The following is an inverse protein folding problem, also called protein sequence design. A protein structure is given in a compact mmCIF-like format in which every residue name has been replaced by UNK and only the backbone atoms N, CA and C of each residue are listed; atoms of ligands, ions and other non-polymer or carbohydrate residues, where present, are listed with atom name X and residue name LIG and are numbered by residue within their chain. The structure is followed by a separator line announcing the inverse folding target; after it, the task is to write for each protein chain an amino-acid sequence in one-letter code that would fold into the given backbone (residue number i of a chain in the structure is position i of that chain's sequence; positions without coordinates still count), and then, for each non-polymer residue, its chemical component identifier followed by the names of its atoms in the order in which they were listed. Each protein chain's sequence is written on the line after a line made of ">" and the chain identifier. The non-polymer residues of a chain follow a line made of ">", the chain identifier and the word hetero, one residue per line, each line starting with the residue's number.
data_IF_640925734565
#
_entry.id   IF_640925734565
#
_cell.length_a   1.000
_cell.length_b   1.000
_cell.length_c   1.000
_cell.angle_alpha   90.00
_cell.angle_beta   90.00
_cell.angle_gamma   90.00
#
_symmetry.space_group_name_H-M   'P 1'
#
loop_
_entity.id
_entity.type
_entity.pdbx_description
1 polymer ?
#
# COMPACT_ATOMS: atom_id res chain seq x y z
N UNK A 1 3.12 -8.83 -8.50
CA UNK A 1 1.92 -9.09 -9.71
C UNK A 1 1.13 -7.78 -9.52
N UNK A 2 0.31 -7.47 -11.11
CA UNK A 2 -0.89 -6.81 -11.70
C UNK A 2 -1.88 -7.31 -11.19
N UNK A 3 -3.12 -6.29 -10.45
CA UNK A 3 -3.84 -6.86 -9.99
C UNK A 3 -4.98 -7.79 -11.15
N UNK A 4 -4.81 -7.14 -12.36
CA UNK A 4 -5.86 -8.37 -13.15
C UNK A 4 -5.41 -9.57 -13.05
N UNK A 5 -3.85 -9.58 -13.25
CA UNK A 5 -3.85 -11.49 -13.51
C UNK A 5 -3.87 -11.68 -11.38
N UNK A 6 -3.38 -10.92 -10.51
CA UNK A 6 -3.55 -11.43 -9.68
C UNK A 6 -5.43 -12.04 -9.42
N UNK A 7 -6.18 -11.49 -9.66
CA UNK A 7 -7.88 -11.68 -9.58
C UNK A 7 -7.89 -12.86 -10.54
N UNK A 8 -7.58 -13.15 -11.68
CA UNK A 8 -7.67 -13.79 -12.77
C UNK A 8 -7.23 -15.48 -12.10
N UNK A 9 -6.01 -15.26 -11.16
CA UNK A 9 -5.60 -16.98 -10.97
C UNK A 9 -6.32 -16.41 -9.31
N UNK A 10 -6.61 -15.64 -8.40
CA UNK A 10 -7.13 -16.34 -7.38
C UNK A 10 -8.42 -16.83 -7.64
N UNK A 11 -9.41 -16.14 -8.53
CA UNK A 11 -11.09 -16.79 -9.01
C UNK A 11 -10.35 -17.86 -9.47
N UNK A 12 -9.41 -18.25 -10.51
CA UNK A 12 -9.42 -19.88 -10.99
C UNK A 12 -9.21 -20.93 -9.82
N UNK A 13 -8.78 -20.72 -8.98
CA UNK A 13 -8.65 -21.21 -7.95
C UNK A 13 -9.59 -21.59 -6.70
N UNK A 14 -10.38 -20.46 -6.60
CA UNK A 14 -11.58 -20.21 -5.63
C UNK A 14 -12.69 -21.04 -6.62
N UNK A 15 -12.84 -21.61 -8.08
CA UNK A 15 -13.51 -22.39 -8.97
C UNK A 15 -13.07 -23.51 -8.61
N UNK A 16 -11.88 -24.12 -8.70
CA UNK A 16 -11.79 -25.43 -8.19
C UNK A 16 -10.54 -25.96 -7.19
N UNK A 17 -10.87 -25.22 -5.93
CA UNK A 17 -10.55 -25.78 -4.62
C UNK A 17 -11.54 -25.42 -3.40
N UNK A 18 -11.53 -25.99 -2.56
CA UNK A 18 -12.11 -25.78 -1.17
C UNK A 18 -11.61 -24.21 -0.67
N UNK A 19 -12.09 -23.45 0.39
CA UNK A 19 -11.78 -23.16 1.17
C UNK A 19 -11.02 -23.87 2.63
N UNK A 20 -9.91 -23.47 3.08
CA UNK A 20 -9.48 -23.82 4.17
C UNK A 20 -10.55 -23.79 5.31
N UNK A 21 -10.04 -24.56 6.36
CA UNK A 21 -11.15 -24.75 7.86
C UNK A 21 -10.41 -23.27 8.54
N UNK A 22 -10.86 -23.24 9.62
CA UNK A 22 -10.37 -22.26 10.98
C UNK A 22 -9.28 -22.19 11.03
N UNK A 23 -8.76 -23.91 11.52
CA UNK A 23 -8.00 -24.36 12.53
C UNK A 23 -6.18 -23.87 10.95
N UNK A 24 -6.56 -23.70 9.62
CA UNK A 24 -5.68 -23.81 8.67
C UNK A 24 -5.87 -22.37 8.73
N UNK A 25 -6.89 -21.49 8.61
CA UNK A 25 -6.70 -19.95 8.93
C UNK A 25 -5.89 -19.57 9.65
N UNK A 26 -6.24 -20.04 11.24
CA UNK A 26 -5.84 -19.76 12.17
C UNK A 26 -3.95 -19.85 12.27
N UNK A 27 -3.59 -21.06 11.37
CA UNK A 27 -2.18 -21.31 11.67
C UNK A 27 -1.14 -20.76 10.79
N UNK A 28 -2.37 -20.42 9.28
CA UNK A 28 -1.52 -18.86 8.39
C UNK A 28 -1.42 -17.69 9.21
N UNK A 29 -2.38 -17.34 9.49
CA UNK A 29 -2.52 -15.82 10.72
C UNK A 29 -1.44 -16.20 11.42
N UNK A 30 -1.11 -17.21 12.36
CA UNK A 30 0.05 -16.99 13.28
C UNK A 30 1.69 -16.94 12.68
N UNK A 31 1.69 -17.76 11.69
CA UNK A 31 2.79 -17.58 10.79
C UNK A 31 2.90 -16.15 10.35
N UNK A 32 1.98 -15.46 9.88
CA UNK A 32 2.27 -14.38 9.11
C UNK A 32 2.32 -13.45 10.30
N UNK A 33 1.41 -13.17 11.18
CA UNK A 33 1.57 -12.35 12.42
C UNK A 33 3.52 -12.48 12.93
N UNK A 34 3.87 -13.37 13.32
CA UNK A 34 4.98 -13.59 14.02
C UNK A 34 6.01 -12.86 12.77
N UNK A 35 6.07 -13.47 11.32
CA UNK A 35 6.99 -12.70 10.24
C UNK A 35 6.77 -11.42 9.88
N UNK A 36 5.49 -11.10 10.91
CA UNK A 36 5.35 -9.13 9.90
C UNK A 36 6.02 -8.37 11.33
N UNK A 37 5.73 -9.38 12.69
CA UNK A 37 6.39 -8.14 14.03
C UNK A 37 8.05 -8.67 13.95
N UNK A 38 8.70 -9.99 13.49
CA UNK A 38 9.84 -10.05 13.56
C UNK A 38 10.48 -9.01 12.54
N UNK A 39 9.93 -8.81 11.23
CA UNK A 39 10.40 -8.03 10.18
C UNK A 39 11.44 -6.30 10.61
N UNK A 40 10.36 -6.10 11.77
CA UNK A 40 10.41 -4.59 11.98
C UNK A 40 10.16 -3.51 11.32
N UNK A 41 9.47 -4.55 9.97
CA UNK A 41 9.09 -3.07 9.29
C UNK A 41 7.60 -2.28 10.06
N UNK A 42 6.72 -2.63 10.52
CA UNK A 42 5.73 -2.83 11.53
C UNK A 42 5.67 -2.61 12.77
N UNK A 43 5.09 -1.79 13.86
CA UNK A 43 4.98 -1.11 15.03
C UNK A 43 4.34 -1.53 15.30
N UNK A 44 2.44 -2.07 14.67
CA UNK A 44 1.97 -2.65 15.25
C UNK A 44 1.23 -3.62 14.45
N UNK A 45 0.58 -4.69 14.45
CA UNK A 45 0.15 -5.87 14.01
C UNK A 45 -1.18 -6.40 14.67
N UNK A 46 -2.08 -6.22 13.74
CA UNK A 46 -3.68 -6.80 14.39
C UNK A 46 -4.23 -7.91 13.24
N UNK A 47 -4.01 -9.29 13.45
CA UNK A 47 -4.50 -9.93 12.44
C UNK A 47 -5.73 -11.00 12.75
N UNK A 48 -6.78 -11.11 12.26
CA UNK A 48 -7.76 -11.81 12.62
C UNK A 48 -8.20 -13.08 11.48
N UNK A 49 -8.93 -13.52 10.98
CA UNK A 49 -9.65 -14.53 10.57
C UNK A 49 -11.02 -14.10 10.32
N UNK A 50 -11.50 -14.48 9.13
CA UNK A 50 -13.52 -14.07 8.80
C UNK A 50 -13.98 -15.47 7.89
N UNK A 51 -15.54 -15.18 8.07
CA UNK A 51 -15.90 -16.30 7.34
C UNK A 51 -15.78 -15.44 5.97
N UNK A 52 -15.61 -14.99 5.36
CA UNK A 52 -15.60 -14.28 4.22
C UNK A 52 -14.12 -15.58 3.42
N UNK A 53 -14.77 -15.78 2.22
CA UNK A 53 -13.67 -16.44 1.22
C UNK A 53 -13.03 -15.52 0.41
N UNK A 54 -13.29 -14.38 0.21
CA UNK A 54 -12.69 -13.37 -0.30
C UNK A 54 -11.56 -12.72 0.60
N UNK A 55 -11.80 -12.89 2.06
CA UNK A 55 -10.83 -12.41 2.77
C UNK A 55 -10.83 -13.31 4.33
N UNK A 56 -10.05 -14.79 4.25
CA UNK A 56 -10.19 -15.93 4.91
C UNK A 56 -9.36 -15.48 6.16
N UNK A 57 -7.92 -14.40 6.18
CA UNK A 57 -6.76 -14.35 6.96
C UNK A 57 -7.58 -12.27 6.69
N UNK A 58 -7.48 -11.37 7.71
CA UNK A 58 -7.22 -10.02 7.30
C UNK A 58 -6.43 -9.49 8.40
N UNK A 59 -5.79 -8.34 8.07
CA UNK A 59 -4.77 -7.61 9.14
C UNK A 59 -4.75 -6.07 8.59
N UNK A 60 -4.75 -5.50 9.97
CA UNK A 60 -4.42 -4.01 9.48
C UNK A 60 -2.93 -3.86 10.42
N UNK A 61 -2.11 -3.05 9.83
CA UNK A 61 -0.89 -2.88 10.52
C UNK A 61 -0.50 -1.57 10.57
N UNK A 62 0.20 -1.18 11.58
CA UNK A 62 0.83 0.06 11.56
C UNK A 62 2.78 -0.14 10.74
N UNK A 63 3.12 0.80 10.10
CA UNK A 63 4.14 0.88 9.58
C UNK A 63 4.86 1.48 10.73
N UNK A 64 6.00 0.98 10.67
CA UNK A 64 7.41 1.40 12.17
C UNK A 64 7.47 2.95 11.98
N UNK A 65 7.70 3.44 13.13
CA UNK A 65 8.33 4.87 12.51
C UNK A 65 9.73 5.05 12.16
N UNK A 66 9.51 5.87 10.74
CA UNK A 66 10.41 6.41 9.64
C UNK A 66 10.07 5.39 8.45
N UNK A 67 9.51 4.54 8.53
CA UNK A 67 8.90 3.52 7.31
C UNK A 67 7.95 3.73 6.54
N UNK A 68 7.72 4.29 5.24
CA UNK A 68 6.87 4.70 4.20
C UNK A 68 6.07 3.06 3.95
N UNK A 69 5.01 3.35 3.62
CA UNK A 69 3.99 2.14 3.36
C UNK A 69 5.01 1.32 1.71
N UNK A 70 4.98 1.78 0.88
CA UNK A 70 5.47 1.33 -0.31
C UNK A 70 6.68 0.98 -0.02
N UNK A 71 7.90 0.75 1.45
CA UNK A 71 8.93 0.43 2.06
C UNK A 71 8.07 -1.04 2.83
N UNK A 72 7.03 -0.72 3.56
CA UNK A 72 6.44 -2.29 4.67
C UNK A 72 5.74 -2.94 2.91
N UNK A 73 5.52 -2.32 2.25
CA UNK A 73 4.98 -3.35 0.59
C UNK A 73 5.79 -4.44 0.28
N UNK A 74 7.10 -3.63 -0.01
CA UNK A 74 7.88 -4.49 -0.38
C UNK A 74 8.60 -5.20 0.69
N UNK A 75 8.96 -4.90 1.12
CA UNK A 75 8.94 -5.78 2.75
C UNK A 75 8.03 -7.16 2.82
N UNK A 76 6.67 -7.06 2.68
CA UNK A 76 5.54 -7.35 3.29
C UNK A 76 5.82 -8.61 1.62
N UNK A 77 5.85 -8.34 0.32
CA UNK A 77 6.01 -9.23 -0.72
C UNK A 77 7.26 -10.35 -0.60
N UNK A 78 8.39 -10.01 0.36
CA UNK A 78 9.91 -10.56 0.44
C UNK A 78 9.38 -11.20 1.63
N UNK A 79 8.43 -11.36 2.64
CA UNK A 79 8.17 -12.07 3.60
C UNK A 79 7.24 -12.73 3.30
N UNK A 80 6.30 -12.90 2.49
CA UNK A 80 5.71 -13.75 2.23
C UNK A 80 5.97 -14.56 1.33
N UNK A 81 6.95 -14.44 0.10
CA UNK A 81 7.76 -15.84 -0.36
C UNK A 81 8.16 -16.55 0.60
N UNK A 82 8.72 -16.13 1.73
CA UNK A 82 8.93 -16.76 2.75
C UNK A 82 7.94 -17.91 3.74
N UNK A 83 6.85 -17.33 3.78
CA UNK A 83 5.68 -17.71 4.32
C UNK A 83 4.90 -18.65 3.35
N UNK A 84 4.81 -18.54 2.28
CA UNK A 84 4.34 -19.25 0.84
C UNK A 84 5.14 -20.22 0.42
N UNK A 85 6.73 -20.29 0.93
CA UNK A 85 7.97 -21.36 0.23
C UNK A 85 7.78 -22.48 0.11
N UNK A 86 6.55 -23.11 0.72
CA UNK A 86 6.16 -24.64 0.49
C UNK A 86 4.98 -24.93 0.05
N UNK A 87 4.69 -24.11 -0.64
CA UNK A 87 2.85 -24.51 -1.40
C UNK A 87 2.96 -24.51 -2.63
N UNK A 88 2.05 -25.16 -2.98
CA UNK A 88 1.77 -25.66 -4.18
C UNK A 88 1.89 -24.81 -5.52
N UNK A 89 0.72 -23.51 -4.73
CA UNK A 89 0.67 -22.38 -5.51
C UNK A 89 -0.20 -21.13 -4.95
N UNK A 90 0.53 -20.38 -5.00
CA UNK A 90 0.52 -19.17 -4.98
C UNK A 90 0.24 -17.83 -5.55
N UNK A 91 -0.37 -16.76 -5.07
CA UNK A 91 -0.80 -15.68 -6.11
C UNK A 91 -0.74 -14.00 -4.83
N UNK A 92 -0.19 -13.24 -5.18
CA UNK A 92 -0.20 -11.80 -4.70
C UNK A 92 -0.17 -10.78 -5.34
N UNK A 93 -1.22 -9.92 -4.73
CA UNK A 93 -0.49 -8.49 -5.24
C UNK A 93 -0.18 -7.78 -4.26
N UNK A 94 0.69 -6.66 -4.29
CA UNK A 94 0.65 -5.32 -3.47
C UNK A 94 0.09 -4.15 -4.40
N UNK A 95 0.27 -3.30 -3.82
CA UNK A 95 -0.42 -1.93 -4.06
C UNK A 95 -0.04 -0.85 -2.72
N UNK A 96 0.45 0.09 -3.48
CA UNK A 96 1.13 1.51 -2.28
C UNK A 96 0.73 2.47 -2.56
N UNK A 97 0.46 3.13 -1.96
CA UNK A 97 0.61 4.88 -2.26
C UNK A 97 1.27 5.70 -1.00
N UNK A 98 0.93 7.12 -0.81
CA UNK A 98 1.70 7.69 -0.26
C UNK A 98 1.14 7.72 1.76
N UNK A 99 -0.05 7.24 1.13
CA UNK A 99 -1.15 6.63 2.77
C UNK A 99 -1.21 4.97 2.99
N UNK A 100 -1.21 4.48 2.46
CA UNK A 100 -1.71 3.08 2.42
C UNK A 100 -0.46 1.83 1.68
N UNK A 101 -0.39 0.97 2.36
CA UNK A 101 -0.12 -0.40 1.25
C UNK A 101 -0.84 -1.08 1.56
N UNK A 102 -1.84 -1.65 0.24
CA UNK A 102 -2.97 -2.74 0.01
C UNK A 102 -2.00 -4.64 -0.23
N UNK A 103 -2.01 -5.28 0.75
CA UNK A 103 -1.70 -6.58 0.37
C UNK A 103 -2.57 -7.36 0.31
N UNK A 104 -2.95 -8.47 -0.94
CA UNK A 104 -3.63 -8.92 -1.56
C UNK A 104 -2.89 -10.83 -1.30
N UNK A 105 -3.05 -11.79 -1.64
CA UNK A 105 -2.53 -12.48 -1.44
C UNK A 105 -3.78 -14.03 -0.92
N UNK A 106 -3.46 -15.16 -2.41
CA UNK A 106 -4.30 -16.53 -1.94
C UNK A 106 -2.91 -17.59 -2.16
N UNK A 107 -3.22 -18.84 -1.40
CA UNK A 107 -2.16 -19.72 -1.18
C UNK A 107 -3.03 -20.98 -1.19
N UNK A 108 -2.63 -21.84 -1.62
CA UNK A 108 -2.81 -23.42 -0.83
C UNK A 108 -2.09 -23.81 0.27
N UNK A 109 -2.61 -24.24 1.34
CA UNK A 109 -2.16 -24.64 2.39
C UNK A 109 -2.25 -26.22 3.07
N UNK A 110 -2.21 -27.02 1.93
CA UNK A 110 -2.62 -28.21 2.35
C UNK A 110 -1.98 -29.31 0.90
N UNK A 111 -1.93 -30.40 1.15
CA UNK A 111 -2.09 -31.37 -0.06
C UNK A 111 -3.52 -31.99 -0.21
N UNK A 112 -4.33 -30.93 0.32
CA UNK A 112 -5.93 -30.95 -0.23
C UNK A 112 -5.75 -30.15 -1.87
N UNK A 113 -4.79 -29.25 -1.53
CA UNK A 113 -5.29 -27.77 -1.95
C UNK A 113 -6.15 -26.80 -1.71
N UNK A 114 -6.40 -27.12 -0.44
CA UNK A 114 -7.73 -25.99 0.42
C UNK A 114 -6.50 -24.54 0.31
N UNK A 115 -7.08 -23.54 -0.34
CA UNK A 115 -7.04 -22.13 0.05
C UNK A 115 -7.29 -21.42 1.31
N UNK A 116 -6.35 -20.30 0.89
CA UNK A 116 -6.29 -19.01 2.18
C UNK A 116 -6.69 -17.80 1.50
N UNK A 117 -7.26 -16.59 1.47
CA UNK A 117 -6.85 -15.72 0.84
C UNK A 117 -6.71 -14.53 1.88
N UNK A 118 -5.82 -13.91 1.98
CA UNK A 118 -4.86 -13.32 2.83
C UNK A 118 -5.44 -11.71 2.12
N UNK A 119 -5.60 -10.71 3.11
CA UNK A 119 -5.77 -9.03 3.08
C UNK A 119 -5.07 -8.52 4.07
N UNK A 120 -3.79 -7.73 3.74
CA UNK A 120 -3.39 -6.71 4.87
C UNK A 120 -3.05 -5.50 4.60
N UNK A 121 -3.43 -4.83 5.35
CA UNK A 121 -3.58 -2.99 5.21
C UNK A 121 -2.43 -2.60 5.94
N UNK A 122 -2.02 -1.44 5.86
CA UNK A 122 -1.03 -0.54 6.67
C UNK A 122 -1.12 0.47 6.32
N UNK A 123 -1.56 1.51 7.41
CA UNK A 123 -1.27 2.76 7.25
C UNK A 123 0.25 3.23 7.89
N UNK A 124 1.30 4.42 7.40
CA UNK A 124 1.88 4.99 8.43
C UNK A 124 1.86 5.34 9.39
N UNK A 125 3.17 5.49 10.33
CA UNK A 125 3.22 6.05 11.64
C UNK A 125 2.73 7.09 11.86
N UNK A 126 1.82 7.48 12.87
CA UNK A 126 1.56 9.32 13.82
C UNK A 126 2.71 9.93 13.22
N UNK A 127 4.02 9.40 13.44
CA UNK A 127 5.03 10.31 13.30
C UNK A 127 5.52 10.32 11.87
N UNK A 128 5.44 9.89 10.90
CA UNK A 128 5.21 10.16 9.68
C UNK A 128 4.23 10.52 9.00
N UNK A 129 2.95 10.79 9.35
CA UNK A 129 1.81 11.19 9.10
C UNK A 129 2.30 12.81 9.49
N UNK A 130 2.98 13.02 10.72
CA UNK A 130 2.72 14.07 10.79
C UNK A 130 4.14 15.00 9.98
N UNK A 131 5.13 14.20 9.45
CA UNK A 131 6.34 14.77 8.86
C UNK A 131 5.64 14.80 7.33
N UNK A 132 5.00 13.97 6.84
CA UNK A 132 4.07 14.10 5.52
C UNK A 132 3.36 15.34 5.64
N UNK A 133 2.50 15.74 6.57
CA UNK A 133 1.54 16.44 6.72
C UNK A 133 2.49 18.24 6.21
N UNK A 134 3.58 18.58 7.60
CA UNK A 134 4.24 18.93 7.52
C UNK A 134 4.83 20.00 6.25
N UNK A 135 5.54 18.68 5.17
CA UNK A 135 6.13 18.68 4.01
C UNK A 135 4.85 19.38 2.72
N UNK A 136 3.80 18.67 2.84
CA UNK A 136 2.52 19.26 2.60
C UNK A 136 2.00 20.59 2.17
N UNK A 137 1.93 21.08 3.56
CA UNK A 137 2.01 22.83 4.13
C UNK A 137 2.89 23.02 3.59
N UNK A 138 4.41 22.92 3.08
CA UNK A 138 4.91 23.74 3.05
C UNK A 138 5.45 23.87 1.42
N UNK A 139 5.22 22.68 0.89
CA UNK A 139 4.74 22.68 -0.97
C UNK A 139 3.71 23.27 -1.35
N UNK A 140 2.55 23.96 -0.53
CA UNK A 140 1.33 24.50 -0.82
C UNK A 140 1.93 26.22 -0.37
N UNK A 141 2.67 26.45 0.23
CA UNK A 141 3.15 27.96 0.59
C UNK A 141 4.15 28.32 -0.27
N UNK A 142 5.03 27.03 -0.95
CA UNK A 142 6.03 27.36 -2.15
C UNK A 142 4.87 27.60 -3.41
N UNK A 143 3.95 26.60 -3.57
CA UNK A 143 3.09 26.91 -4.99
C UNK A 143 2.57 27.93 -4.78
N UNK A 144 2.12 28.47 -4.09
CA UNK A 144 1.57 29.87 -3.91
C UNK A 144 2.37 31.21 -4.40
N UNK A 145 3.56 30.81 -3.36
CA UNK A 145 4.40 32.01 -3.81
C UNK A 145 4.63 32.06 -5.12
N UNK A 146 4.89 30.79 -5.37
CA UNK A 146 5.62 30.91 -7.27
C UNK A 146 4.59 31.19 -8.07
N UNK A 147 3.00 31.49 -7.36
CA UNK A 147 2.05 31.36 -8.32
C UNK A 147 1.59 33.25 -8.66
N UNK A 148 2.46 33.84 -7.23
CA UNK A 148 2.44 35.40 -7.27
C UNK A 148 3.42 36.05 -7.76
N UNK A 149 4.47 35.36 -7.54
CA UNK A 149 5.66 35.64 -8.20
C UNK A 149 5.94 35.67 -10.00
N UNK A 150 4.53 34.63 -10.57
CA UNK A 150 4.45 34.25 -12.15
C UNK A 150 3.33 35.47 -12.52
N UNK A 151 2.26 36.14 -11.57
CA UNK A 151 1.48 36.83 -11.97
C UNK A 151 2.21 38.10 -11.83
N UNK A 152 3.00 38.73 -11.02
CA UNK A 152 3.80 40.19 -10.98
C UNK A 152 4.70 40.29 -12.28
N UNK A 153 5.37 39.29 -12.74
CA UNK A 153 6.18 38.94 -13.59
C UNK A 153 5.33 39.12 -15.16
N UNK A 154 3.91 38.70 -15.16
CA UNK A 154 3.21 38.59 -16.30
C UNK A 154 2.40 40.24 -16.26
N UNK A 155 2.41 41.03 -15.50
CA UNK A 155 1.89 41.97 -15.16
C UNK A 155 2.89 43.09 -15.33
N UNK A 156 4.31 43.02 -15.23
CA UNK A 156 5.01 44.09 -15.19
C UNK A 156 5.54 44.21 -17.14
N UNK A 157 5.64 42.97 -17.31
CA UNK A 157 5.73 42.77 -19.36
C UNK A 157 4.48 43.17 -19.84
N UNK A 158 3.42 43.26 -19.10
CA UNK A 158 2.30 44.04 -19.74
C UNK A 158 2.48 45.69 -19.78
N UNK A 159 2.85 45.86 -18.10
CA UNK A 159 3.15 47.28 -18.27
C UNK A 159 4.26 48.12 -18.94
N UNK A 160 5.34 47.15 -19.19
CA UNK A 160 6.27 47.29 -20.01
C UNK A 160 5.83 47.81 -21.84
N UNK A 161 5.21 46.58 -22.02
CA UNK A 161 4.62 46.99 -23.69
C UNK A 161 3.72 48.08 -23.77
N UNK A 162 2.52 48.71 -22.83
CA UNK A 162 2.18 49.89 -23.18
C UNK A 162 2.97 51.01 -22.65
N UNK A 163 4.16 51.08 -22.17
CA UNK A 163 4.64 52.13 -21.83
C UNK A 163 5.70 52.75 -23.31
N UNK A 164 5.78 51.60 -23.94
CA UNK A 164 6.78 51.92 -25.48
C UNK A 164 5.98 52.26 -26.21
N UNK A 165 4.58 51.38 -26.60
CA UNK A 165 3.85 51.82 -27.75
C UNK A 165 3.25 53.41 -27.61
N UNK A 166 3.30 54.13 -26.23
CA UNK A 166 3.09 55.61 -25.90
C UNK A 166 3.83 56.27 -26.01
N UNK A 167 5.03 55.82 -25.98
CA UNK A 167 6.08 57.22 -26.75
C UNK A 167 6.52 56.43 -28.14
N UNK A 168 5.71 55.80 -28.82
CA UNK A 168 5.93 55.64 -30.34
C UNK A 168 4.72 56.61 -31.14
N UNK A 169 4.48 57.18 -30.58
CA UNK A 169 2.92 57.80 -31.28
C UNK A 169 3.31 59.51 -31.31
#
# INVERSE_FOLDING_TARGET
>A
MDVTSFNKLRLAVQENASPADSALATHLRHALQAALTESRLFGDVELGHTDDVDQLVIGVCRCADGVLPWEAGMGLERLWQTVAADTAWEAHFVSCTDSLMDFQAAVTVDDKGRYITVHVVAEPSEATKAVQAAQAAEAEREAERQAELAEQADGETAEAQQSVSILRS
#
